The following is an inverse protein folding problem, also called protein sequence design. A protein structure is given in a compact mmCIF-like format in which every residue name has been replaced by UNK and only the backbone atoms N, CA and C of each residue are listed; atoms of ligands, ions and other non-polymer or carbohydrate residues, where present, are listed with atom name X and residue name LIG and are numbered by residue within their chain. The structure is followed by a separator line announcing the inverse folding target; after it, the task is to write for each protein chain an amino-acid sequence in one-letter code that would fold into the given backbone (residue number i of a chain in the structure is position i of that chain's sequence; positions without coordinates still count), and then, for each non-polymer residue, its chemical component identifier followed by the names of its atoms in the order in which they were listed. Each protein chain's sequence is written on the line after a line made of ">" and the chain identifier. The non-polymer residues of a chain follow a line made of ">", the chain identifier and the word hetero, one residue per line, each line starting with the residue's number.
data_IF_550254529200
#
_entry.id   IF_550254529200
#
_cell.length_a   1.000
_cell.length_b   1.000
_cell.length_c   1.000
_cell.angle_alpha   90.00
_cell.angle_beta   90.00
_cell.angle_gamma   90.00
#
_symmetry.space_group_name_H-M   'P 1'
#
loop_
_entity.id
_entity.type
_entity.pdbx_description
1 polymer ?
#
# COMPACT_ATOMS: atom_id res chain seq x y z
N UNK A 1 -18.03 9.98 -20.59
CA UNK A 1 -17.25 11.18 -19.68
C UNK A 1 -18.31 11.67 -18.97
N UNK A 2 -19.22 12.53 -18.95
CA UNK A 2 -19.82 13.37 -18.67
C UNK A 2 -20.68 12.82 -16.90
N UNK A 3 -20.86 11.24 -16.49
CA UNK A 3 -20.93 11.05 -15.16
C UNK A 3 -20.08 11.52 -14.25
N UNK A 4 -19.02 11.16 -14.41
CA UNK A 4 -18.11 11.19 -13.39
C UNK A 4 -17.73 12.71 -12.85
N UNK A 5 -17.74 13.74 -13.65
CA UNK A 5 -18.02 15.53 -13.86
C UNK A 5 -19.16 15.63 -12.56
N UNK A 6 -20.37 14.68 -13.07
CA UNK A 6 -21.56 14.80 -11.98
C UNK A 6 -21.48 13.94 -10.31
N UNK A 7 -20.31 12.65 -10.21
CA UNK A 7 -20.02 12.44 -9.38
C UNK A 7 -18.97 13.54 -8.25
N UNK A 8 -18.12 13.93 -9.11
CA UNK A 8 -16.88 15.10 -8.51
C UNK A 8 -17.71 16.20 -8.03
N UNK A 9 -18.82 16.91 -8.46
CA UNK A 9 -19.91 17.66 -8.06
C UNK A 9 -20.51 17.95 -6.53
N UNK A 10 -20.34 15.94 -6.71
CA UNK A 10 -20.85 15.46 -4.66
C UNK A 10 -20.15 16.07 -3.65
N UNK A 11 -18.84 15.82 -4.46
CA UNK A 11 -17.60 16.09 -3.51
C UNK A 11 -17.47 17.70 -2.87
N UNK A 12 -17.70 18.28 -3.64
CA UNK A 12 -17.92 19.59 -3.74
C UNK A 12 -18.62 20.46 -2.37
N UNK A 13 -19.76 19.55 -2.68
CA UNK A 13 -21.10 20.12 -1.63
C UNK A 13 -20.55 19.45 0.17
N UNK A 14 -19.44 18.62 0.06
CA UNK A 14 -18.76 18.50 1.49
C UNK A 14 -17.87 19.32 1.87
N UNK A 15 -17.18 20.58 0.87
CA UNK A 15 -16.80 21.48 1.73
C UNK A 15 -17.59 22.75 1.77
N UNK A 16 -18.94 22.50 2.01
CA UNK A 16 -19.95 23.33 3.00
C UNK A 16 -19.65 23.82 4.05
N UNK A 17 -19.15 22.87 4.69
CA UNK A 17 -18.63 23.23 6.47
C UNK A 17 -17.53 23.80 6.59
N UNK A 18 -16.39 24.05 5.46
CA UNK A 18 -15.86 24.47 5.40
C UNK A 18 -16.19 26.11 4.97
N UNK A 19 -17.14 27.01 4.25
CA UNK A 19 -17.77 27.83 4.49
C UNK A 19 -19.17 27.75 5.60
N UNK A 20 -19.48 27.23 6.58
CA UNK A 20 -19.85 27.56 7.66
C UNK A 20 -19.09 27.95 8.60
N UNK A 21 -17.53 27.42 8.79
CA UNK A 21 -16.31 27.30 9.71
C UNK A 21 -15.92 29.10 9.07
N UNK A 22 -16.07 29.59 8.41
CA UNK A 22 -15.14 30.75 7.90
C UNK A 22 -16.54 32.13 8.36
N UNK A 23 -17.55 31.94 8.30
CA UNK A 23 -18.49 32.98 8.95
C UNK A 23 -19.09 33.05 10.48
N UNK A 24 -18.16 31.97 11.13
CA UNK A 24 -18.01 33.00 12.45
C UNK A 24 -16.79 33.26 12.90
N UNK A 25 -16.50 34.38 13.46
CA UNK A 25 -15.45 35.34 13.29
C UNK A 25 -14.37 34.96 14.06
N UNK A 26 -14.54 34.31 15.41
CA UNK A 26 -13.67 33.33 16.00
C UNK A 26 -12.81 32.20 15.19
N UNK A 27 -13.42 31.35 14.19
CA UNK A 27 -12.81 30.21 13.42
C UNK A 27 -12.49 30.80 12.74
N UNK A 28 -12.80 31.75 11.60
CA UNK A 28 -12.03 32.56 10.74
C UNK A 28 -9.98 32.91 11.23
N UNK A 29 -9.95 33.37 12.55
CA UNK A 29 -8.78 34.01 12.56
C UNK A 29 -7.83 32.58 12.89
N UNK A 30 -8.71 31.57 13.40
CA UNK A 30 -7.81 30.28 13.55
C UNK A 30 -7.25 29.74 12.04
N UNK A 31 -8.34 29.84 11.62
CA UNK A 31 -7.87 29.19 10.04
C UNK A 31 -6.84 30.07 9.48
N UNK A 32 -6.80 31.89 9.53
CA UNK A 32 -5.97 32.40 8.80
C UNK A 32 -4.43 31.99 9.16
N UNK A 33 -4.50 32.22 10.69
CA UNK A 33 -3.35 31.58 11.48
C UNK A 33 -2.98 30.11 11.35
N UNK A 34 -3.73 29.39 10.82
CA UNK A 34 -3.31 28.10 10.05
C UNK A 34 -2.76 28.38 8.92
N UNK A 35 -3.30 28.99 8.19
CA UNK A 35 -2.52 28.96 6.32
C UNK A 35 -1.19 29.79 6.59
N UNK A 36 -1.36 30.62 7.44
CA UNK A 36 -0.09 30.85 7.43
C UNK A 36 1.07 30.26 8.28
N UNK A 37 0.29 29.29 9.00
CA UNK A 37 1.54 28.59 9.47
C UNK A 37 1.70 27.55 8.47
N UNK A 38 0.91 26.92 7.72
CA UNK A 38 0.75 26.00 6.86
C UNK A 38 1.80 26.30 5.49
N UNK A 39 2.16 27.58 5.10
CA UNK A 39 3.30 27.79 4.23
C UNK A 39 4.60 27.52 5.07
N UNK A 40 5.26 27.49 6.51
CA UNK A 40 6.22 27.44 6.81
C UNK A 40 6.47 25.18 7.14
N UNK A 41 5.21 24.61 7.10
CA UNK A 41 5.03 23.42 7.48
C UNK A 41 5.08 22.60 5.52
N UNK A 42 4.93 23.81 4.93
CA UNK A 42 5.57 23.06 3.25
C UNK A 42 6.53 22.71 3.16
N UNK A 43 7.48 23.42 3.92
CA UNK A 43 8.57 23.76 3.61
C UNK A 43 9.53 22.21 3.86
N UNK A 44 8.76 22.09 5.71
CA UNK A 44 9.37 20.55 6.35
C UNK A 44 8.82 19.64 5.11
N UNK A 45 7.49 19.67 4.70
CA UNK A 45 6.84 18.60 4.13
C UNK A 45 7.61 17.95 2.91
N UNK A 46 8.06 18.99 2.12
CA UNK A 46 8.95 19.00 0.62
C UNK A 46 10.40 17.86 0.99
N UNK A 47 11.17 18.78 2.17
CA UNK A 47 12.63 17.95 2.41
C UNK A 47 12.19 16.29 2.52
N UNK A 48 10.93 16.54 3.21
CA UNK A 48 10.49 15.09 4.07
C UNK A 48 10.12 14.03 2.45
N UNK A 49 9.13 14.89 1.98
CA UNK A 49 9.17 13.86 0.31
C UNK A 49 10.15 13.62 -0.17
N UNK A 50 10.78 14.25 -0.27
CA UNK A 50 12.33 14.10 -0.96
C UNK A 50 12.84 12.83 -0.31
N UNK A 51 12.98 12.97 0.69
CA UNK A 51 14.08 11.72 1.63
C UNK A 51 13.20 10.65 1.41
N UNK A 52 11.86 10.48 1.83
CA UNK A 52 10.82 9.56 1.42
C UNK A 52 10.98 8.88 -0.26
N UNK A 53 10.90 10.01 -1.18
CA UNK A 53 11.22 9.16 -2.50
C UNK A 53 12.51 8.86 -2.55
N UNK A 54 13.78 9.16 -2.08
CA UNK A 54 14.92 8.26 -1.97
C UNK A 54 15.15 7.05 -1.58
N UNK A 55 13.82 6.89 -0.54
CA UNK A 55 13.82 5.19 -0.34
C UNK A 55 12.94 4.65 -0.62
N UNK A 56 11.99 5.72 -1.70
CA UNK A 56 11.12 4.59 -2.32
C UNK A 56 11.82 3.96 -3.50
N UNK A 57 12.62 4.74 -4.26
CA UNK A 57 13.38 4.46 -5.35
C UNK A 57 14.06 3.26 -4.91
N UNK A 58 14.90 3.40 -3.95
CA UNK A 58 16.16 2.03 -3.55
C UNK A 58 15.51 1.31 -3.02
N UNK A 59 14.15 1.71 -2.70
CA UNK A 59 13.46 0.09 -1.85
C UNK A 59 12.97 -0.38 -3.28
N UNK A 60 12.40 -0.11 -4.08
CA UNK A 60 11.65 -0.50 -5.41
C UNK A 60 12.55 -1.44 -6.46
N UNK A 61 14.22 -0.19 -5.91
CA UNK A 61 15.19 -1.20 -7.24
C UNK A 61 15.56 -2.40 -6.86
N UNK A 62 15.58 -2.33 -5.19
CA UNK A 62 15.98 -3.49 -4.33
C UNK A 62 14.46 -4.66 -4.00
N UNK A 63 13.53 -4.36 -3.73
CA UNK A 63 12.74 -4.97 -3.28
C UNK A 63 11.62 -5.15 -4.00
N UNK A 64 11.24 -4.89 -5.31
CA UNK A 64 10.07 -4.96 -6.35
C UNK A 64 10.29 -6.68 -6.65
N UNK A 65 8.92 -7.35 -6.27
CA UNK A 65 8.93 -8.24 -6.87
C UNK A 65 9.52 -9.54 -6.09
N UNK A 66 10.04 -9.29 -5.05
CA UNK A 66 10.81 -9.95 -4.14
C UNK A 66 9.65 -9.80 -2.44
N UNK A 67 8.76 -9.37 -2.31
CA UNK A 67 7.81 -9.80 -0.80
C UNK A 67 6.63 -10.48 -1.10
N UNK A 68 6.79 -11.35 -2.27
CA UNK A 68 5.72 -12.66 -2.41
C UNK A 68 5.73 -13.25 -0.95
N UNK A 69 4.95 -13.85 -0.63
CA UNK A 69 4.35 -14.69 0.08
C UNK A 69 3.11 -16.00 -0.45
N UNK A 70 3.67 -17.33 -0.18
CA UNK A 70 2.55 -18.14 -0.53
C UNK A 70 1.15 -17.91 0.02
N UNK A 71 -0.11 -18.00 -0.62
CA UNK A 71 -1.31 -18.32 0.20
C UNK A 71 -1.45 -19.08 0.97
N UNK A 72 -0.89 -20.89 0.77
CA UNK A 72 -0.49 -21.54 1.49
C UNK A 72 -0.18 -21.42 2.91
N UNK A 73 -0.64 -21.78 3.95
CA UNK A 73 -0.18 -21.65 5.42
C UNK A 73 0.92 -22.52 5.94
N UNK A 74 0.38 -23.81 5.50
CA UNK A 74 1.54 -24.94 5.40
C UNK A 74 2.91 -24.61 4.88
N UNK A 75 2.90 -23.59 3.41
CA UNK A 75 4.22 -23.86 2.87
C UNK A 75 5.50 -23.62 4.01
N UNK A 76 6.19 -24.02 4.02
CA UNK A 76 7.12 -23.82 4.55
C UNK A 76 8.27 -22.78 4.66
N UNK A 77 8.36 -22.13 5.68
CA UNK A 77 9.60 -21.00 5.49
C UNK A 77 10.39 -20.72 5.02
N UNK A 78 11.71 -20.16 4.18
CA UNK A 78 12.61 -19.61 3.26
C UNK A 78 12.89 -21.45 2.20
N UNK A 79 11.47 -22.00 2.12
CA UNK A 79 11.48 -22.62 0.88
C UNK A 79 11.88 -21.95 -0.56
N UNK A 80 12.35 -22.47 -1.73
CA UNK A 80 12.04 -21.55 -2.79
C UNK A 80 10.92 -21.39 -3.39
N UNK A 81 10.08 -20.89 -3.86
CA UNK A 81 8.70 -21.02 -4.27
C UNK A 81 8.64 -22.03 -5.67
N UNK A 82 9.81 -22.04 -6.28
CA UNK A 82 9.95 -23.55 -7.54
C UNK A 82 10.30 -25.01 -6.49
N UNK A 83 9.78 -24.74 -5.85
CA UNK A 83 9.64 -26.14 -4.70
C UNK A 83 11.02 -26.98 -4.58
N UNK A 84 10.66 -27.94 -3.70
CA UNK A 84 12.10 -28.97 -3.47
C UNK A 84 11.89 -30.16 -3.97
N UNK A 85 13.04 -30.69 -4.56
CA UNK A 85 12.99 -32.34 -4.97
C UNK A 85 13.27 -33.19 -4.19
N UNK A 86 13.03 -34.32 -3.87
CA UNK A 86 13.59 -35.90 -2.88
C UNK A 86 14.63 -36.39 -4.09
N UNK A 87 15.21 -37.08 -3.34
CA UNK A 87 16.10 -37.83 -4.48
C UNK A 87 15.67 -39.40 -4.99
N UNK A 88 14.54 -39.12 -4.41
CA UNK A 88 13.48 -40.37 -5.13
C UNK A 88 12.94 -39.74 -6.86
N UNK A 89 13.10 -38.21 -7.24
CA UNK A 89 12.28 -37.44 -7.88
C UNK A 89 11.06 -36.82 -7.72
N UNK A 90 10.51 -37.39 -6.87
CA UNK A 90 9.44 -36.55 -6.15
C UNK A 90 9.34 -35.06 -5.79
N UNK A 91 8.25 -34.98 -5.13
CA UNK A 91 8.44 -33.53 -4.36
C UNK A 91 8.47 -33.53 -2.78
N UNK A 92 9.40 -32.96 -2.64
CA UNK A 92 9.91 -33.08 -0.92
C UNK A 92 9.13 -31.91 -0.36
N UNK A 93 9.04 -30.57 -1.06
CA UNK A 93 8.21 -29.76 -1.07
C UNK A 93 7.47 -29.00 -2.42
N UNK A 94 6.18 -29.14 -2.63
CA UNK A 94 5.30 -28.67 -3.64
C UNK A 94 5.59 -27.06 -4.31
N UNK A 95 5.76 -27.16 -5.28
CA UNK A 95 5.88 -25.24 -5.58
C UNK A 95 4.77 -24.26 -5.44
N UNK A 96 4.84 -23.52 -5.18
CA UNK A 96 3.81 -22.40 -5.01
C UNK A 96 3.67 -21.87 -6.35
N UNK A 97 2.45 -22.36 -7.13
CA UNK A 97 2.30 -22.25 -8.41
C UNK A 97 0.75 -22.57 -8.71
N UNK A 98 -0.03 -22.10 -9.37
CA UNK A 98 -1.24 -22.26 -9.83
C UNK A 98 -1.59 -23.79 -10.28
N UNK A 99 -0.69 -24.59 -10.51
CA UNK A 99 -0.73 -25.84 -10.73
C UNK A 99 -0.98 -26.92 -9.58
N UNK A 100 -0.76 -26.09 -8.62
CA UNK A 100 -0.63 -27.23 -7.09
C UNK A 100 -1.60 -26.14 -6.33
N UNK A 101 -2.66 -27.66 -5.53
CA UNK A 101 -3.90 -26.74 -4.80
C UNK A 101 -3.45 -27.42 -3.64
N UNK A 102 -4.22 -26.22 -2.55
CA UNK A 102 -4.50 -26.41 -1.04
C UNK A 102 -5.97 -26.73 -0.21
N UNK A 103 -6.16 -27.42 0.28
CA UNK A 103 -7.42 -27.78 0.99
C UNK A 103 -7.65 -26.20 2.28
N UNK A 104 -8.15 -25.47 2.00
CA UNK A 104 -8.32 -24.22 2.92
C UNK A 104 -9.32 -24.91 4.16
N UNK A 105 -9.51 -23.59 5.30
CA UNK A 105 -9.85 -23.97 6.78
C UNK A 105 -11.30 -24.36 6.26
N UNK A 106 -11.96 -24.15 5.39
CA UNK A 106 -13.68 -24.62 4.89
C UNK A 106 -13.85 -25.98 4.37
N UNK A 107 -12.24 -26.40 3.97
CA UNK A 107 -12.65 -27.81 2.84
C UNK A 107 -12.64 -27.43 1.52
N UNK A 108 -12.62 -26.06 1.02
CA UNK A 108 -12.68 -26.05 -0.16
C UNK A 108 -11.10 -26.15 -0.91
N UNK A 109 -11.03 -26.50 -2.59
CA UNK A 109 -9.61 -26.74 -2.80
C UNK A 109 -9.54 -25.67 -3.58
N UNK A 110 -8.54 -24.85 -3.22
CA UNK A 110 -7.91 -23.13 -3.80
C UNK A 110 -6.54 -24.02 -4.46
N UNK A 111 -6.29 -23.29 -5.60
CA UNK A 111 -4.99 -23.02 -6.16
C UNK A 111 -3.53 -22.14 -5.35
N UNK A 112 -2.75 -22.85 -5.23
CA UNK A 112 -1.62 -21.68 -4.44
C UNK A 112 -1.35 -20.48 -5.75
N UNK A 113 -1.39 -19.46 -5.04
CA UNK A 113 -0.60 -18.33 -5.71
C UNK A 113 0.19 -17.02 -4.71
N UNK A 114 0.61 -16.68 -5.60
CA UNK A 114 2.12 -15.94 -5.05
C UNK A 114 1.39 -14.51 -4.60
N UNK A 115 1.14 -13.81 -3.30
CA UNK A 115 0.07 -12.98 -2.97
C UNK A 115 1.70 -12.33 -2.31
N UNK A 116 1.70 -10.89 -2.58
CA UNK A 116 1.94 -9.78 -2.12
C UNK A 116 1.56 -8.69 -1.43
N UNK A 117 1.78 -9.00 0.32
CA UNK A 117 0.87 -7.76 1.16
C UNK A 117 0.98 -6.18 0.64
N UNK A 118 -0.22 -6.00 1.12
CA UNK A 118 -0.23 -4.31 -0.08
C UNK A 118 -0.30 -3.29 1.53
N UNK A 119 0.44 -2.72 1.38
CA UNK A 119 1.14 -1.88 0.62
C UNK A 119 3.08 -2.51 0.49
N UNK A 120 3.08 -2.47 -0.54
CA UNK A 120 4.37 -3.33 -1.03
C UNK A 120 5.55 -1.91 -2.14
N UNK A 121 6.53 -3.13 -2.54
CA UNK A 121 7.77 -1.90 -2.93
C UNK A 121 7.25 -1.87 -4.56
N UNK A 122 6.00 -2.48 -4.75
CA UNK A 122 6.00 -3.21 -6.93
C UNK A 122 6.12 -1.90 -7.16
N UNK A 123 5.99 -0.38 -6.87
CA UNK A 123 5.91 0.65 -7.12
C UNK A 123 6.32 1.91 -6.63
N UNK A 124 6.82 3.13 -7.13
CA UNK A 124 6.80 4.12 -6.35
C UNK A 124 5.62 4.69 -5.64
N UNK A 125 4.87 4.18 -5.63
CA UNK A 125 3.58 5.37 -5.37
C UNK A 125 3.56 4.42 -4.04
N UNK A 126 3.75 2.88 -3.90
CA UNK A 126 3.05 1.94 -3.11
C UNK A 126 4.55 2.22 -2.27
N UNK A 127 5.37 2.12 -2.76
CA UNK A 127 6.53 2.27 -1.54
C UNK A 127 6.45 3.48 -1.24
N UNK A 128 5.82 4.35 -0.97
CA UNK A 128 5.56 6.24 -0.47
C UNK A 128 4.69 5.62 0.47
N UNK A 129 3.37 4.83 -0.67
CA UNK A 129 2.63 4.84 1.12
C UNK A 129 2.73 3.75 2.20
N UNK A 130 3.57 2.62 1.69
CA UNK A 130 4.33 1.82 2.70
C UNK A 130 5.02 2.97 3.71
N UNK A 131 6.37 3.40 3.56
CA UNK A 131 7.43 4.31 3.78
C UNK A 131 6.16 5.14 4.92
N UNK A 132 5.36 6.10 4.51
CA UNK A 132 4.53 6.69 5.19
C UNK A 132 3.41 5.90 6.48
N UNK A 133 2.87 4.57 5.83
CA UNK A 133 2.42 4.40 7.30
C UNK A 133 3.53 3.79 8.15
N UNK A 134 4.85 3.13 7.83
CA UNK A 134 5.85 3.05 8.71
C UNK A 134 6.36 3.74 9.68
N UNK A 135 6.33 4.75 8.93
CA UNK A 135 6.66 6.29 9.74
C UNK A 135 5.69 6.60 10.91
N UNK A 136 4.44 6.21 11.00
CA UNK A 136 2.96 6.66 11.23
C UNK A 136 2.51 5.67 12.55
N UNK A 137 3.28 4.58 12.21
CA UNK A 137 2.98 3.74 13.07
C UNK A 137 4.22 3.78 14.39
#
# INVERSE_FOLDING_TARGET
>A
SDLAIFRSLRIVRCLRPLRLIARNPGMRVVVDSLVMSAGAIANVILILTIVWLMFAIFGVQRYAGKLQTCNDPDFPEATPFAGVRNASGGWAVEPCTEDFSFADEEGNVVPRTTVTPSPNFDNTLNAMLLLFTTATT
#
